data_IF_765986699269
#
_entry.id   IF_765986699269
#
_cell.length_a   1.000
_cell.length_b   1.000
_cell.length_c   1.000
_cell.angle_alpha   90.00
_cell.angle_beta   90.00
_cell.angle_gamma   90.00
#
_symmetry.space_group_name_H-M   'P 1'
#
loop_
_entity.id
_entity.type
_entity.pdbx_description
1 polymer ?
#
# COMPACT_ATOMS: atom_id res chain seq x y z
N UNK A 1 -35.31 24.35 -14.29
CA UNK A 1 -34.53 24.87 -12.74
C UNK A 1 -34.53 23.34 -11.78
N UNK A 2 -33.24 23.22 -11.66
CA UNK A 2 -32.61 22.74 -10.73
C UNK A 2 -31.40 23.21 -9.99
N UNK A 3 -31.89 23.58 -8.97
CA UNK A 3 -30.84 24.52 -8.27
C UNK A 3 -29.68 23.33 -7.63
N UNK A 4 -28.91 24.09 -7.76
CA UNK A 4 -27.14 23.66 -7.68
C UNK A 4 -27.39 23.75 -5.89
N UNK A 5 -27.57 22.36 -5.45
CA UNK A 5 -27.27 22.82 -4.04
C UNK A 5 -25.89 21.88 -3.09
N UNK A 6 -25.07 22.84 -4.00
CA UNK A 6 -23.74 22.85 -3.05
C UNK A 6 -24.11 23.38 -2.00
N UNK A 7 -24.08 22.79 -0.79
CA UNK A 7 -23.79 22.91 0.57
C UNK A 7 -22.70 23.56 1.02
N UNK A 8 -22.57 24.65 1.14
CA UNK A 8 -21.63 26.30 1.45
C UNK A 8 -20.90 25.56 2.84
N UNK A 9 -20.05 24.22 3.06
CA UNK A 9 -19.05 24.26 3.84
C UNK A 9 -18.37 25.53 4.35
N UNK A 10 -18.18 26.09 5.33
CA UNK A 10 -17.33 27.16 5.93
C UNK A 10 -15.24 26.51 5.90
N UNK A 11 -14.70 27.52 5.20
CA UNK A 11 -13.39 26.96 5.09
C UNK A 11 -12.91 26.10 6.48
N UNK A 12 -13.06 26.91 7.58
CA UNK A 12 -12.67 26.00 8.94
C UNK A 12 -13.03 24.18 9.16
N UNK A 13 -14.32 24.45 8.31
CA UNK A 13 -14.98 22.59 8.32
C UNK A 13 -14.56 22.05 7.11
N UNK A 14 -14.14 22.34 6.15
CA UNK A 14 -13.32 21.69 5.39
C UNK A 14 -11.83 21.07 5.43
N UNK A 15 -11.26 22.24 6.19
CA UNK A 15 -9.82 21.55 6.71
C UNK A 15 -10.15 20.64 7.73
N UNK A 16 -11.12 20.36 8.83
CA UNK A 16 -11.60 19.22 10.24
C UNK A 16 -11.87 18.42 9.11
N UNK A 17 -12.63 17.94 7.46
CA UNK A 17 -13.28 17.29 7.45
C UNK A 17 -11.39 16.31 7.01
N UNK A 18 -11.10 16.99 5.87
CA UNK A 18 -9.77 16.93 5.29
C UNK A 18 -8.54 16.06 6.06
N UNK A 19 -8.86 16.65 7.22
CA UNK A 19 -8.06 16.11 8.77
C UNK A 19 -8.69 14.66 9.23
N UNK A 20 -10.11 14.59 9.54
CA UNK A 20 -11.04 13.41 9.89
C UNK A 20 -10.63 12.43 8.49
N UNK A 21 -11.17 12.77 7.98
CA UNK A 21 -10.15 11.72 6.48
C UNK A 21 -8.80 11.02 6.40
N UNK A 22 -8.10 11.80 6.74
CA UNK A 22 -6.20 11.79 6.88
C UNK A 22 -6.27 11.03 7.92
N UNK A 23 -7.00 11.14 8.96
CA UNK A 23 -6.74 10.44 10.23
C UNK A 23 -6.67 8.30 9.95
N UNK A 24 -8.00 8.33 8.91
CA UNK A 24 -8.22 7.29 8.46
C UNK A 24 -7.42 6.79 7.47
N UNK A 25 -6.93 7.09 6.73
CA UNK A 25 -5.18 6.88 5.87
C UNK A 25 -4.39 6.60 6.73
N UNK A 26 -4.10 7.76 7.92
CA UNK A 26 -2.86 7.23 8.61
C UNK A 26 -2.90 5.73 9.60
N UNK A 27 -4.55 5.58 10.05
CA UNK A 27 -4.59 4.69 10.50
C UNK A 27 -4.13 3.27 9.49
N UNK A 28 -4.85 3.21 8.50
CA UNK A 28 -4.83 2.50 7.11
C UNK A 28 -3.01 1.95 7.00
N UNK A 29 -2.43 2.83 6.78
CA UNK A 29 -0.94 2.53 6.99
C UNK A 29 -0.08 2.18 8.52
N UNK A 30 -0.82 2.68 9.64
CA UNK A 30 -0.31 2.21 10.86
C UNK A 30 -1.10 0.54 10.59
N UNK A 31 -1.99 -0.06 10.53
CA UNK A 31 -2.21 -1.11 10.28
C UNK A 31 -1.57 -2.09 9.51
N UNK A 32 -1.35 -1.45 8.02
CA UNK A 32 -0.82 -2.55 7.05
C UNK A 32 0.96 -3.33 7.74
N UNK A 33 1.44 -1.51 8.07
CA UNK A 33 3.16 -1.77 7.68
C UNK A 33 3.48 -1.35 8.95
N UNK A 34 2.95 -1.54 10.09
CA UNK A 34 3.34 -1.63 11.83
C UNK A 34 3.55 -3.32 12.00
N UNK A 35 2.98 -4.09 11.26
CA UNK A 35 3.42 -5.23 11.85
C UNK A 35 4.56 -5.83 11.12
N UNK A 36 4.81 -5.56 9.90
CA UNK A 36 6.12 -6.09 9.90
C UNK A 36 7.16 -6.26 10.40
N UNK A 37 7.95 -5.11 10.75
CA UNK A 37 8.75 -4.58 11.92
C UNK A 37 8.53 -5.64 13.26
N UNK A 38 7.26 -5.89 13.29
CA UNK A 38 6.68 -7.22 14.75
C UNK A 38 6.80 -8.22 14.31
N UNK A 39 7.14 -8.54 13.16
CA UNK A 39 6.92 -10.23 13.11
C UNK A 39 8.00 -10.79 13.48
N UNK A 40 9.24 -10.87 14.59
CA UNK A 40 10.00 -11.41 15.52
C UNK A 40 8.89 -11.95 16.34
N UNK A 41 8.87 -10.87 17.15
CA UNK A 41 7.92 -10.74 18.60
C UNK A 41 6.17 -11.20 17.99
N UNK A 42 5.88 -11.50 17.18
CA UNK A 42 4.78 -12.20 17.07
C UNK A 42 5.03 -13.18 16.56
N UNK A 43 6.04 -14.28 16.40
CA UNK A 43 6.91 -15.55 16.37
C UNK A 43 6.73 -15.83 17.51
N UNK A 44 7.52 -15.08 18.36
CA UNK A 44 7.78 -15.67 19.67
C UNK A 44 6.43 -15.74 20.41
N UNK A 45 5.67 -15.01 20.44
CA UNK A 45 4.49 -14.80 21.73
C UNK A 45 3.27 -16.04 20.99
N UNK A 46 3.07 -16.45 19.33
CA UNK A 46 2.55 -17.57 19.21
C UNK A 46 3.17 -19.11 18.87
N UNK A 47 4.58 -19.04 19.57
CA UNK A 47 5.60 -20.20 19.03
C UNK A 47 5.74 -20.53 18.22
N UNK A 48 5.57 -19.76 16.74
CA UNK A 48 5.97 -20.23 15.35
C UNK A 48 6.65 -19.65 14.60
N UNK A 49 7.27 -20.63 13.85
CA UNK A 49 8.40 -19.42 12.66
C UNK A 49 8.20 -18.44 11.93
N UNK A 50 9.15 -17.43 11.60
CA UNK A 50 9.14 -16.37 11.30
C UNK A 50 8.84 -16.70 9.82
N UNK A 51 8.92 -17.59 9.02
CA UNK A 51 8.14 -17.63 7.95
C UNK A 51 7.49 -18.00 7.95
N UNK A 52 6.16 -18.54 9.23
CA UNK A 52 4.93 -18.86 9.09
C UNK A 52 4.15 -17.13 9.53
N UNK A 53 4.92 -16.55 10.55
CA UNK A 53 4.24 -15.62 10.53
C UNK A 53 4.00 -14.20 9.63
N UNK A 54 5.26 -15.01 8.58
CA UNK A 54 4.62 -13.95 7.40
C UNK A 54 2.88 -13.95 6.73
N UNK A 55 2.58 -14.99 6.96
CA UNK A 55 1.07 -15.24 6.57
C UNK A 55 -0.23 -14.26 7.65
N UNK A 56 0.18 -13.14 8.12
CA UNK A 56 -0.41 -12.69 8.87
C UNK A 56 -0.43 -10.96 7.97
N UNK A 57 0.40 -10.59 7.48
CA UNK A 57 1.08 -10.13 6.32
C UNK A 57 -0.27 -10.22 5.28
N UNK A 58 0.22 -11.52 4.69
CA UNK A 58 -0.66 -11.69 3.43
C UNK A 58 -2.28 -12.08 3.61
N UNK A 59 -2.39 -12.32 4.70
CA UNK A 59 -3.67 -12.44 4.93
C UNK A 59 -4.43 -10.82 4.46
N UNK A 60 -3.40 -9.88 5.22
CA UNK A 60 -4.20 -8.39 5.38
C UNK A 60 -4.54 -8.30 4.20
N UNK A 61 -3.31 -8.06 3.14
CA UNK A 61 -3.22 -7.89 1.82
C UNK A 61 -4.27 -8.58 1.19
N UNK A 62 -4.61 -9.99 1.22
CA UNK A 62 -5.41 -10.31 0.45
C UNK A 62 -7.30 -9.99 1.08
N UNK A 63 -7.03 -9.77 2.29
CA UNK A 63 -8.43 -8.42 2.84
C UNK A 63 -8.33 -7.72 2.35
N UNK A 64 -7.45 -6.73 1.58
CA UNK A 64 -7.33 -6.00 0.83
C UNK A 64 -7.78 -5.94 -0.01
N UNK A 65 -7.76 -6.63 -0.91
CA UNK A 65 -7.47 -7.69 -2.48
C UNK A 65 -9.36 -8.37 -2.69
N UNK A 66 -9.72 -8.61 -1.52
CA UNK A 66 -10.84 -9.29 -1.82
C UNK A 66 -12.04 -8.13 -1.42
N UNK A 67 -11.21 -7.35 -0.58
CA UNK A 67 -12.72 -6.28 0.53
C UNK A 67 -13.16 -4.99 -0.25
N UNK A 68 -11.71 -4.17 -1.09
CA UNK A 68 -12.08 -3.25 -1.97
C UNK A 68 -13.37 -3.66 -3.31
N UNK A 69 -13.52 -4.98 -3.77
CA UNK A 69 -14.52 -5.21 -4.73
C UNK A 69 -15.96 -5.59 -4.13
N UNK A 70 -15.45 -6.20 -3.11
CA UNK A 70 -16.83 -6.65 -2.20
C UNK A 70 -17.96 -5.58 -1.89
N UNK A 71 -16.61 -4.70 -1.13
CA UNK A 71 -17.49 -3.68 0.02
C UNK A 71 -17.92 -2.33 -1.14
N UNK A 72 -17.36 -2.63 -1.86
CA UNK A 72 -17.79 -1.58 -3.41
C UNK A 72 -19.05 -1.95 -3.74
N UNK A 73 -19.20 -3.45 -3.50
CA UNK A 73 -20.26 -3.87 -4.49
C UNK A 73 -21.51 -3.81 -3.23
N UNK A 74 -21.51 -4.02 -1.99
CA UNK A 74 -22.11 -3.88 -0.67
C UNK A 74 -22.81 -2.84 -0.50
N UNK A 75 -21.82 -1.78 -0.71
CA UNK A 75 -22.47 -0.24 -0.81
C UNK A 75 -22.57 0.63 -1.83
N UNK A 76 -23.20 0.51 -2.38
CA UNK A 76 -23.38 1.49 -3.60
C UNK A 76 -24.48 2.09 -3.66
N UNK A 77 -25.45 2.52 -2.60
CA UNK A 77 -26.55 3.39 -2.54
C UNK A 77 -26.39 3.72 -1.02
N UNK A 78 -25.14 3.31 -0.30
CA UNK A 78 -24.74 4.03 0.89
C UNK A 78 -24.25 5.60 0.87
N UNK A 79 -24.56 6.60 1.19
CA UNK A 79 -24.38 7.81 1.14
C UNK A 79 -22.35 8.06 1.51
N UNK A 80 -21.85 8.63 1.10
CA UNK A 80 -20.35 8.05 1.48
C UNK A 80 -20.04 8.42 2.86
N UNK A 81 -20.07 9.55 3.49
CA UNK A 81 -20.07 9.52 4.99
C UNK A 81 -20.46 8.53 5.88
N UNK A 82 -21.67 7.61 5.65
CA UNK A 82 -22.29 6.24 6.27
C UNK A 82 -21.09 5.00 6.09
N UNK A 83 -20.22 5.10 4.27
CA UNK A 83 -19.57 4.08 3.92
C UNK A 83 -18.38 4.44 5.00
N UNK A 84 -17.63 5.65 4.91
CA UNK A 84 -16.63 5.58 5.52
C UNK A 84 -16.73 5.32 7.39
N UNK A 85 -17.67 6.16 7.78
CA UNK A 85 -18.38 5.51 9.05
C UNK A 85 -17.92 3.81 9.31
N UNK A 86 -19.00 3.39 8.57
CA UNK A 86 -19.22 1.92 8.61
C UNK A 86 -17.43 1.24 7.99
N UNK A 87 -16.77 1.58 7.57
CA UNK A 87 -15.37 1.16 7.14
C UNK A 87 -14.53 1.54 8.52
N UNK A 88 -14.33 2.68 9.22
CA UNK A 88 -14.18 3.20 10.01
C UNK A 88 -14.03 2.00 11.37
N UNK A 89 -15.55 1.95 11.67
CA UNK A 89 -16.09 1.01 12.26
C UNK A 89 -15.39 -0.81 12.68
N UNK A 90 -15.47 -1.23 11.03
CA UNK A 90 -14.88 -2.07 10.36
C UNK A 90 -13.02 -2.38 11.02
N UNK A 91 -12.39 -1.20 10.68
CA UNK A 91 -11.10 -1.29 11.07
C UNK A 91 -11.18 -1.03 12.50
N UNK A 92 -12.17 -0.38 13.48
CA UNK A 92 -11.88 -0.33 14.80
C UNK A 92 -12.42 -1.75 15.36
N UNK A 93 -13.29 -2.33 14.44
CA UNK A 93 -14.12 -4.34 15.19
C UNK A 93 -12.51 -5.27 15.14
N UNK A 94 -12.24 -5.35 13.49
CA UNK A 94 -10.99 -5.99 13.24
C UNK A 94 -9.75 -5.88 13.70
N UNK A 95 -9.16 -4.61 13.99
CA UNK A 95 -7.77 -4.53 14.79
C UNK A 95 -7.82 -4.57 16.23
N UNK A 96 -9.03 -4.59 16.58
CA UNK A 96 -8.98 -4.74 18.29
C UNK A 96 -9.46 -6.28 18.36
N UNK A 97 -9.90 -7.11 17.57
CA UNK A 97 -9.85 -8.55 17.29
C UNK A 97 -8.84 -9.09 17.17
N UNK A 98 -7.88 -8.64 16.43
CA UNK A 98 -6.34 -8.77 15.74
C UNK A 98 -5.63 -8.46 17.20
N UNK A 99 -5.71 -7.24 17.94
CA UNK A 99 -5.41 -7.24 19.28
C UNK A 99 -5.52 -8.27 20.24
N UNK A 100 -6.64 -8.75 20.44
CA UNK A 100 -7.06 -10.03 21.22
C UNK A 100 -7.28 -11.40 20.89
N UNK A 101 -6.07 -11.85 19.50
CA UNK A 101 -6.23 -13.26 19.01
C UNK A 101 -5.17 -13.78 19.67
N UNK A 102 -5.52 -14.78 20.27
CA UNK A 102 -5.28 -15.99 21.18
C UNK A 102 -4.71 -16.94 20.51
N UNK A 103 -4.59 -17.00 19.47
CA UNK A 103 -3.93 -18.40 18.30
C UNK A 103 -3.32 -17.56 16.99
N UNK A 104 -2.60 -18.23 17.00
CA UNK A 104 -1.73 -17.90 15.46
C UNK A 104 -2.99 -17.83 14.43
N UNK A 105 -3.75 -18.77 14.32
CA UNK A 105 -5.09 -18.65 13.04
C UNK A 105 -5.71 -17.71 13.26
N UNK A 106 -6.31 -17.74 14.76
CA UNK A 106 -6.92 -16.55 14.67
C UNK A 106 -6.25 -15.23 14.10
N UNK A 107 -5.20 -14.74 14.53
CA UNK A 107 -4.50 -13.72 14.40
C UNK A 107 -4.72 -13.75 12.66
N UNK A 108 -4.49 -14.82 12.04
CA UNK A 108 -4.53 -14.93 10.65
C UNK A 108 -5.85 -14.50 9.76
N UNK A 109 -6.55 -14.76 10.63
CA UNK A 109 -7.82 -14.70 9.86
C UNK A 109 -8.67 -13.04 10.46
N UNK A 110 -8.40 -12.40 11.65
CA UNK A 110 -8.58 -11.19 11.68
C UNK A 110 -7.61 -10.19 11.22
N UNK A 111 -6.63 -10.81 10.92
CA UNK A 111 -5.61 -9.86 9.57
C UNK A 111 -6.17 -9.69 8.18
N UNK A 112 -7.01 -10.95 7.65
CA UNK A 112 -7.75 -11.01 6.69
C UNK A 112 -8.82 -10.00 7.17
N UNK A 113 -9.82 -9.76 8.19
CA UNK A 113 -10.55 -9.26 8.72
C UNK A 113 -10.61 -7.99 8.50
N UNK A 114 -9.63 -7.31 8.65
CA UNK A 114 -8.35 -6.21 9.17
C UNK A 114 -7.90 -5.81 7.36
N UNK A 115 -7.58 -6.27 7.05
CA UNK A 115 -7.69 -5.80 5.26
C UNK A 115 -9.04 -5.75 4.55
N UNK A 116 -9.73 -6.21 4.56
CA UNK A 116 -11.28 -5.84 4.28
C UNK A 116 -11.89 -4.63 3.94
N UNK A 117 -11.87 -3.92 5.34
CA UNK A 117 -12.40 -2.02 4.70
C UNK A 117 -11.01 -0.78 4.40
N UNK A 118 -9.99 -1.73 3.90
CA UNK A 118 -8.69 -1.00 3.28
C UNK A 118 -9.12 -0.13 2.29
N UNK A 119 -9.36 -0.86 1.46
CA UNK A 119 -9.16 -0.52 -0.19
C UNK A 119 -10.36 0.54 -0.28
N UNK A 120 -11.57 0.03 0.22
CA UNK A 120 -13.04 0.81 0.44
C UNK A 120 -12.91 1.71 1.25
N UNK A 121 -12.40 2.25 2.57
CA UNK A 121 -12.27 3.22 2.80
C UNK A 121 -11.26 4.18 2.02
N UNK A 122 -10.20 3.94 2.07
CA UNK A 122 -9.02 4.56 0.90
C UNK A 122 -9.41 4.90 -0.28
N UNK A 123 -10.50 4.51 -1.29
CA UNK A 123 -10.96 5.18 -2.20
C UNK A 123 -11.98 6.09 -2.16
N UNK A 124 -12.77 5.68 -1.14
CA UNK A 124 -13.76 6.70 -0.67
C UNK A 124 -13.48 7.97 0.21
N UNK A 125 -12.53 7.65 0.61
CA UNK A 125 -11.94 9.35 1.19
C UNK A 125 -11.13 9.97 0.09
N UNK A 126 -10.16 9.41 -0.59
CA UNK A 126 -9.81 10.07 -1.67
C UNK A 126 -10.87 10.52 -2.61
N UNK A 127 -11.96 9.87 -2.75
CA UNK A 127 -13.12 10.51 -3.60
C UNK A 127 -13.70 11.47 -3.18
N UNK A 128 -13.66 11.53 -1.82
CA UNK A 128 -14.46 12.57 -0.75
C UNK A 128 -13.83 14.05 -1.02
N UNK A 129 -12.61 13.80 -0.17
CA UNK A 129 -11.86 14.98 -0.53
C UNK A 129 -11.87 15.47 -1.85
N UNK A 130 -11.41 14.86 -3.01
CA UNK A 130 -11.86 15.33 -4.37
C UNK A 130 -13.32 16.46 -4.70
N UNK A 131 -14.22 15.71 -3.85
CA UNK A 131 -15.32 16.59 -4.27
C UNK A 131 -15.61 17.71 -3.73
N UNK A 132 -14.57 17.78 -2.28
CA UNK A 132 -14.66 19.02 -1.45
C UNK A 132 -13.58 20.47 -2.25
N UNK A 133 -12.82 19.64 -3.35
CA UNK A 133 -11.79 20.61 -3.92
C UNK A 133 -12.76 21.79 -4.97
N UNK A 134 -11.95 22.91 -4.64
CA UNK A 134 -12.62 23.83 -5.84
C UNK A 134 -11.78 23.47 -7.27
N UNK A 135 -12.55 23.77 -8.63
CA UNK A 135 -12.15 23.48 -9.62
C UNK A 135 -10.42 23.85 -9.83
N UNK A 136 -9.87 22.31 -10.34
CA UNK A 136 -8.49 21.92 -10.82
C UNK A 136 -7.77 22.14 -9.50
N UNK A 137 -8.31 21.67 -8.47
CA UNK A 137 -8.09 21.26 -7.11
C UNK A 137 -7.86 19.81 -6.20
N UNK A 138 -8.53 19.08 -7.18
CA UNK A 138 -8.82 18.11 -6.77
C UNK A 138 -7.55 17.26 -6.32
N UNK A 139 -6.54 17.19 -7.23
CA UNK A 139 -5.39 16.05 -6.63
C UNK A 139 -4.79 17.04 -5.73
N UNK A 140 -4.88 18.54 -4.83
CA UNK A 140 -4.11 18.95 -3.72
C UNK A 140 -5.19 18.50 -2.55
N UNK A 141 -6.76 18.09 -2.68
CA UNK A 141 -6.86 17.66 -1.57
C UNK A 141 -7.19 16.15 -1.76
N UNK A 142 -7.03 15.46 -2.45
CA UNK A 142 -6.49 13.93 -2.39
C UNK A 142 -5.23 14.11 -1.70
N UNK A 143 -3.83 14.78 -1.68
CA UNK A 143 -2.86 14.64 -1.55
C UNK A 143 -3.19 14.79 -0.17
N UNK A 144 -3.53 15.89 0.34
CA UNK A 144 -3.88 15.82 1.85
C UNK A 144 -4.67 14.51 2.67
N UNK A 145 -5.45 14.24 1.89
CA UNK A 145 -5.73 12.92 2.81
C UNK A 145 -4.55 11.55 2.63
N UNK A 146 -4.35 11.82 1.54
CA UNK A 146 -3.08 11.00 1.46
C UNK A 146 -2.24 10.68 2.34
N UNK A 147 -1.76 12.18 2.76
CA UNK A 147 -0.55 12.52 3.29
C UNK A 147 -0.57 11.74 4.90
N UNK A 148 -1.52 11.01 5.32
CA UNK A 148 -2.07 10.48 6.71
C UNK A 148 -1.13 9.13 6.43
N UNK A 149 -1.20 8.32 5.13
CA UNK A 149 -0.70 7.29 5.10
C UNK A 149 1.11 7.57 5.22
N UNK A 150 1.23 8.62 4.45
CA UNK A 150 2.54 9.14 4.54
C UNK A 150 3.71 9.28 6.26
N UNK A 151 2.53 10.29 6.54
CA UNK A 151 2.61 10.58 7.92
C UNK A 151 2.69 8.68 8.83
N UNK A 152 2.03 8.08 8.59
CA UNK A 152 1.74 6.93 9.25
C UNK A 152 3.41 5.62 8.93
N UNK A 153 3.86 6.36 7.58
CA UNK A 153 5.25 5.39 7.53
C UNK A 153 6.29 5.95 7.81
N UNK A 154 6.47 7.40 8.08
CA UNK A 154 7.93 7.90 8.35
C UNK A 154 7.67 7.86 9.70
N UNK A 155 6.38 8.68 10.53
CA UNK A 155 6.23 8.19 12.13
C UNK A 155 5.43 7.42 13.42
N UNK A 156 4.20 7.46 12.58
CA UNK A 156 3.51 6.04 12.81
C UNK A 156 4.40 5.01 13.64
N UNK A 157 4.75 4.12 11.93
CA UNK A 157 5.41 2.58 12.09
C UNK A 157 6.61 2.56 13.02
N UNK A 158 7.50 3.46 13.12
CA UNK A 158 8.30 3.50 13.86
C UNK A 158 8.05 3.63 15.15
N UNK A 159 7.26 4.90 15.44
CA UNK A 159 6.44 4.61 16.99
C UNK A 159 5.74 3.66 17.34
N UNK A 160 5.14 2.98 16.59
CA UNK A 160 4.16 1.28 16.83
C UNK A 160 5.75 0.37 17.07
N UNK A 161 6.54 0.12 16.58
CA UNK A 161 7.65 -0.38 16.64
C UNK A 161 8.43 -0.54 18.08
N UNK A 162 8.64 1.17 18.10
CA UNK A 162 8.85 0.85 19.73
C UNK A 162 8.07 0.47 20.71
N UNK A 163 6.69 1.01 20.70
CA UNK A 163 5.51 0.52 21.74
C UNK A 163 5.70 -1.00 21.56
N UNK A 164 5.27 -1.79 20.79
CA UNK A 164 5.40 -3.32 20.20
C UNK A 164 7.00 -4.04 21.17
N UNK A 165 8.48 -3.41 21.05
CA UNK A 165 9.57 -3.94 21.40
C UNK A 165 9.23 -3.54 23.55
N UNK A 166 8.84 -2.59 23.83
CA UNK A 166 8.78 -1.79 25.10
C UNK A 166 7.64 -2.91 25.89
N UNK A 167 6.45 -3.30 25.40
CA UNK A 167 5.44 -3.28 26.01
C UNK A 167 5.00 -4.66 25.19
N UNK A 168 4.22 -4.47 24.05
CA UNK A 168 4.09 -5.79 23.16
C UNK A 168 3.13 -5.35 22.08
N UNK A 169 3.43 -5.93 21.01
CA UNK A 169 2.63 -5.67 19.68
C UNK A 169 1.32 -5.36 19.62
N UNK A 170 0.69 -6.22 20.51
CA UNK A 170 -1.07 -6.24 20.80
C UNK A 170 -1.18 -4.75 21.33
N UNK A 171 -0.62 -3.66 21.73
CA UNK A 171 -0.86 -2.14 22.07
C UNK A 171 -0.58 -1.40 20.39
N UNK A 172 0.25 -2.25 20.11
CA UNK A 172 0.30 -1.05 18.52
C UNK A 172 -1.08 -1.43 17.81
N UNK A 173 -1.93 -2.74 18.11
CA UNK A 173 -3.25 -2.88 17.40
C UNK A 173 -4.06 -2.14 18.35
N UNK A 174 -4.24 -2.03 19.30
CA UNK A 174 -4.71 -1.48 20.40
C UNK A 174 -4.97 -0.12 20.15
N UNK A 175 -3.85 1.01 19.55
CA UNK A 175 -3.65 2.00 19.26
C UNK A 175 -4.38 2.14 17.72
N UNK A 176 -4.11 1.28 16.87
CA UNK A 176 -4.94 1.26 15.84
C UNK A 176 -6.55 1.33 16.09
N UNK A 177 -6.68 -0.06 16.89
CA UNK A 177 -8.39 0.28 17.07
C UNK A 177 -9.13 1.65 17.42
N UNK A 178 -8.33 2.08 18.38
CA UNK A 178 -9.12 3.24 19.68
C UNK A 178 -8.57 4.13 18.67
N UNK A 179 -8.05 4.40 17.53
CA UNK A 179 -7.69 5.44 16.55
C UNK A 179 -8.94 5.20 15.65
N UNK A 180 -9.02 4.06 14.91
CA UNK A 180 -10.45 3.95 14.44
C UNK A 180 -11.51 4.33 15.00
N UNK A 181 -11.67 3.88 16.18
CA UNK A 181 -13.20 4.12 16.82
C UNK A 181 -13.07 6.02 16.99
N UNK A 182 -11.95 6.43 17.19
CA UNK A 182 -11.94 7.89 17.37
C UNK A 182 -12.53 8.63 15.81
N UNK A 183 -11.80 8.20 14.93
CA UNK A 183 -12.04 8.50 13.46
C UNK A 183 -13.72 8.26 12.79
N UNK A 184 -13.95 7.11 13.54
CA UNK A 184 -15.96 6.94 13.33
C UNK A 184 -16.26 7.64 14.33
N UNK A 185 -15.88 8.02 14.91
CA UNK A 185 -16.78 9.57 15.59
C UNK A 185 -16.87 10.98 14.96
N UNK A 186 -15.23 11.35 14.75
CA UNK A 186 -14.90 12.65 14.32
C UNK A 186 -15.84 12.46 12.48
N UNK A 187 -15.62 11.06 11.90
CA UNK A 187 -16.22 11.18 10.30
C UNK A 187 -18.26 11.23 10.26
N UNK A 188 -18.41 10.38 11.70
CA UNK A 188 -19.69 10.31 11.87
C UNK A 188 -20.13 12.09 12.41
N UNK A 189 -19.38 12.86 12.49
CA UNK A 189 -19.76 14.63 13.55
C UNK A 189 -19.36 15.64 12.54
N UNK A 190 -18.05 15.35 11.89
CA UNK A 190 -17.55 16.36 10.80
C UNK A 190 -18.21 15.84 9.50
N UNK A 191 -18.42 14.81 9.05
CA UNK A 191 -18.63 14.75 7.72
C UNK A 191 -19.70 15.60 7.24
N UNK A 192 -20.01 16.25 5.83
CA UNK A 192 -21.29 16.30 5.50
C UNK A 192 -21.54 14.93 4.88
N UNK A 193 -23.30 15.02 4.91
CA UNK A 193 -24.24 13.54 3.50
C UNK A 193 -23.78 13.78 2.06
N UNK A 194 -22.88 12.95 1.53
CA UNK A 194 -22.67 13.51 -0.03
C UNK A 194 -23.19 12.42 -0.41
N UNK A 195 -24.37 12.47 -1.03
CA UNK A 195 -25.23 11.20 -1.83
C UNK A 195 -24.24 10.41 -2.72
N UNK A 196 -24.77 8.79 -2.70
CA UNK A 196 -23.56 7.76 -3.75
C UNK A 196 -23.81 8.20 -4.74
N UNK A 197 -23.71 8.50 -5.95
CA UNK A 197 -23.34 9.07 -7.46
C UNK A 197 -22.51 7.57 -7.44
N UNK A 198 -23.60 6.79 -8.45
CA UNK A 198 -23.51 5.67 -9.19
C UNK A 198 -22.86 6.11 -10.96
N UNK A 199 -21.14 6.17 -11.13
CA UNK A 199 -21.08 6.06 -12.63
C UNK A 199 -21.20 4.60 -12.85
N UNK A 200 -21.69 4.09 -14.31
CA UNK A 200 -22.02 2.70 -14.18
C UNK A 200 -20.66 2.06 -14.30
N UNK A 201 -20.71 1.50 -13.17
CA UNK A 201 -19.39 0.55 -12.94
C UNK A 201 -19.19 -0.62 -14.41
N UNK A 202 -20.50 -0.89 -15.00
CA UNK A 202 -19.95 -1.68 -16.19
C UNK A 202 -19.43 -0.89 -17.53
N UNK A 203 -19.37 0.18 -17.84
CA UNK A 203 -18.43 0.70 -18.83
C UNK A 203 -17.02 1.53 -18.49
N UNK A 204 -16.71 1.43 -16.90
CA UNK A 204 -15.12 1.88 -16.36
C UNK A 204 -14.62 -0.03 -16.85
N UNK A 205 -15.17 -0.58 -16.15
CA UNK A 205 -15.08 -2.39 -16.18
C UNK A 205 -14.33 -2.40 -17.81
N UNK A 206 -14.96 -1.87 -18.52
CA UNK A 206 -14.04 -2.19 -20.54
C UNK A 206 -12.92 -1.96 -20.62
N UNK A 207 -11.92 -1.05 -19.56
CA UNK A 207 -10.58 -0.61 -19.40
C UNK A 207 -10.19 -2.35 -19.38
N UNK A 208 -10.36 -3.09 -18.36
CA UNK A 208 -9.92 -4.47 -18.52
C UNK A 208 -9.89 -5.28 -19.57
N UNK A 209 -10.14 -4.75 -20.63
CA UNK A 209 -10.64 -5.96 -21.58
C UNK A 209 -9.09 -5.24 -23.02
N UNK A 210 -8.70 -4.25 -22.50
CA UNK A 210 -7.49 -3.98 -22.84
C UNK A 210 -6.25 -4.75 -22.60
N UNK A 211 -5.34 -5.48 -23.54
CA UNK A 211 -4.80 -6.71 -23.03
C UNK A 211 -3.18 -6.01 -22.54
N UNK A 212 -2.67 -4.75 -22.88
CA UNK A 212 -1.77 -3.71 -22.28
C UNK A 212 -1.69 -3.58 -20.59
N UNK A 213 -2.70 -3.78 -20.01
CA UNK A 213 -3.36 -3.41 -18.90
C UNK A 213 -2.44 -4.38 -18.11
N UNK A 214 -2.82 -5.79 -18.36
CA UNK A 214 -2.50 -6.76 -17.66
C UNK A 214 -0.54 -7.20 -17.28
N UNK A 215 0.00 -6.80 -18.63
CA UNK A 215 1.52 -6.49 -17.86
C UNK A 215 1.99 -5.60 -17.39
N UNK A 216 1.45 -4.34 -17.48
CA UNK A 216 1.51 -3.11 -16.49
C UNK A 216 1.04 -3.34 -14.84
N UNK A 217 0.14 -3.77 -14.84
CA UNK A 217 -0.61 -4.12 -13.24
C UNK A 217 0.49 -5.69 -13.03
N UNK A 218 0.75 -6.30 -13.95
CA UNK A 218 2.13 -7.65 -13.76
C UNK A 218 3.14 -6.74 -13.00
N UNK A 219 3.76 -5.83 -13.30
CA UNK A 219 4.62 -5.17 -12.80
C UNK A 219 4.23 -4.72 -11.64
N UNK A 220 3.62 -4.30 -11.36
CA UNK A 220 3.04 -3.61 -9.65
C UNK A 220 2.91 -5.23 -8.94
N UNK A 221 2.24 -6.05 -9.65
CA UNK A 221 1.80 -7.30 -8.63
C UNK A 221 3.27 -7.76 -8.45
N UNK A 222 4.15 -8.01 -9.38
CA UNK A 222 5.38 -9.32 -9.14
C UNK A 222 6.16 -8.24 -8.58
N UNK A 223 6.92 -6.89 -8.92
CA UNK A 223 7.91 -6.10 -9.17
C UNK A 223 8.05 -5.21 -7.51
N UNK A 224 6.92 -4.51 -7.02
CA UNK A 224 6.35 -4.55 -5.90
C UNK A 224 6.66 -5.73 -4.63
N UNK A 225 6.59 -7.32 -4.99
CA UNK A 225 6.74 -8.03 -4.33
C UNK A 225 7.85 -7.76 -3.82
N UNK A 226 9.12 -7.65 -4.57
CA UNK A 226 10.61 -7.75 -3.86
C UNK A 226 10.84 -6.76 -3.05
N UNK A 227 10.16 -5.63 -2.98
CA UNK A 227 9.40 -4.66 -1.50
C UNK A 227 9.40 -4.84 -0.75
N UNK A 228 8.10 -5.48 -0.68
CA UNK A 228 7.85 -6.20 0.33
C UNK A 228 8.45 -6.96 0.99
N UNK A 229 8.58 -8.29 -0.11
CA UNK A 229 9.73 -9.44 0.90
C UNK A 229 10.80 -8.58 1.41
N UNK A 230 11.73 -7.81 1.13
CA UNK A 230 12.66 -7.31 1.86
C UNK A 230 12.26 -6.88 3.57
N UNK A 231 10.96 -5.90 3.15
CA UNK A 231 10.86 -5.11 4.75
C UNK A 231 9.84 -5.61 5.36
N UNK A 232 8.90 -6.80 4.99
CA UNK A 232 8.47 -8.04 5.45
C UNK A 232 9.56 -8.46 6.92
N UNK A 233 11.09 -8.63 6.29
CA UNK A 233 12.04 -9.34 6.57
C UNK A 233 12.94 -9.05 7.25
N UNK A 234 13.18 -7.23 7.29
CA UNK A 234 14.14 -6.31 7.50
C UNK A 234 14.79 -6.51 8.92
N UNK A 235 13.66 -6.84 9.77
CA UNK A 235 13.72 -7.11 11.40
C UNK A 235 14.08 -8.02 11.65
N UNK A 236 14.03 -9.19 11.17
CA UNK A 236 14.93 -10.79 11.09
C UNK A 236 16.35 -11.00 10.69
N UNK A 237 16.48 -9.87 9.63
CA UNK A 237 17.71 -9.29 9.19
C UNK A 237 18.54 -8.39 10.01
N UNK A 238 18.05 -7.43 10.66
CA UNK A 238 18.73 -6.87 11.45
C UNK A 238 18.96 -7.48 12.65
N UNK A 239 18.29 -8.13 13.35
CA UNK A 239 18.90 -8.86 14.39
C UNK A 239 19.25 -10.31 14.52
N UNK A 240 19.14 -11.04 13.53
CA UNK A 240 19.87 -12.20 13.25
C UNK A 240 21.11 -11.83 12.19
N UNK A 241 21.22 -11.42 11.37
CA UNK A 241 22.26 -10.98 10.63
C UNK A 241 23.55 -9.98 11.10
N UNK A 242 22.61 -9.05 11.26
CA UNK A 242 23.19 -6.92 11.59
C UNK A 242 23.92 -7.20 12.54
N UNK A 243 22.82 -8.27 13.82
CA UNK A 243 22.64 -8.28 15.10
C UNK A 243 23.11 -6.61 16.00
N UNK A 244 22.56 -5.85 15.75
CA UNK A 244 21.98 -4.75 15.95
C UNK A 244 20.99 -4.82 17.20
N UNK A 245 21.31 -3.64 18.17
CA UNK A 245 20.16 -3.55 19.10
C UNK A 245 18.79 -3.53 18.11
N UNK A 246 17.77 -4.12 19.39
CA UNK A 246 16.07 -4.14 18.63
C UNK A 246 15.79 -2.38 18.30
N UNK A 247 16.16 -1.20 18.82
CA UNK A 247 15.57 -0.02 18.44
C UNK A 247 16.50 0.66 17.19
N UNK A 248 17.34 -0.03 16.68
CA UNK A 248 17.66 0.53 15.26
C UNK A 248 16.68 -0.51 14.19
N UNK A 249 15.88 -0.93 14.26
CA UNK A 249 14.95 -1.23 14.05
C UNK A 249 13.55 -0.37 13.55
N UNK A 250 13.66 -0.14 14.42
CA UNK A 250 12.59 1.79 14.31
C UNK A 250 13.67 2.52 13.51
N UNK A 251 14.76 3.07 13.49
CA UNK A 251 15.37 3.77 12.42
C UNK A 251 15.18 3.45 11.36
N UNK A 252 15.39 2.05 10.85
CA UNK A 252 15.34 1.45 9.84
C UNK A 252 14.29 1.78 8.77
N UNK A 253 12.91 1.78 9.87
CA UNK A 253 11.34 2.04 9.36
C UNK A 253 11.08 3.37 9.29
N UNK A 254 11.91 4.71 9.89
CA UNK A 254 12.04 6.11 9.63
C UNK A 254 12.77 6.13 8.23
N UNK A 255 13.74 5.58 7.98
CA UNK A 255 14.62 5.62 6.82
C UNK A 255 13.75 5.17 5.53
N UNK A 256 13.30 3.87 5.96
CA UNK A 256 12.57 3.22 4.12
C UNK A 256 11.22 4.46 3.96
N UNK A 257 10.80 4.80 5.12
CA UNK A 257 9.66 5.96 5.05
C UNK A 257 10.14 7.66 4.15
N UNK A 258 11.44 7.66 4.77
CA UNK A 258 11.68 9.34 4.21
C UNK A 258 12.37 8.62 2.50
N UNK A 259 13.14 7.40 2.12
CA UNK A 259 13.00 6.97 1.14
C UNK A 259 12.31 7.05 0.34
N UNK A 260 11.06 6.60 0.30
CA UNK A 260 9.30 6.39 -0.21
C UNK A 260 9.04 7.77 -0.30
N UNK A 261 9.25 8.70 0.73
CA UNK A 261 8.77 9.88 0.60
C UNK A 261 9.39 10.65 -0.84
N UNK A 262 11.14 10.56 -1.07
CA UNK A 262 11.68 11.10 -1.86
C UNK A 262 11.66 10.47 -3.08
N UNK A 263 11.34 9.09 -3.70
CA UNK A 263 11.31 8.48 -3.91
C UNK A 263 10.21 8.86 -4.85
N UNK A 264 8.79 9.22 -4.15
CA UNK A 264 7.49 9.50 -4.99
C UNK A 264 7.31 10.90 -5.44
N UNK A 265 8.32 12.15 -4.90
CA UNK A 265 8.74 13.44 -5.16
C UNK A 265 9.28 13.28 -6.51
N UNK A 266 10.66 11.98 -6.27
CA UNK A 266 11.50 11.60 -7.68
C UNK A 266 10.62 11.82 -8.57
N UNK A 267 10.26 10.64 -8.78
CA UNK A 267 9.58 10.23 -9.95
C UNK A 267 8.06 10.63 -10.39
N UNK A 268 7.72 11.49 -9.18
CA UNK A 268 6.04 12.31 -9.80
C UNK A 268 6.77 13.46 -10.67
N UNK A 269 8.04 13.70 -11.12
CA UNK A 269 8.08 14.51 -11.85
C UNK A 269 8.83 14.25 -13.45
N UNK A 270 8.36 12.83 -13.13
CA UNK A 270 8.92 11.83 -14.20
C UNK A 270 8.17 12.34 -15.67
N UNK A 271 8.67 12.52 -16.69
CA UNK A 271 7.92 13.56 -18.18
C UNK A 271 7.33 11.93 -18.30
N UNK A 272 6.28 12.46 -19.64
CA UNK A 272 5.58 11.19 -19.86
C UNK A 272 5.76 10.53 -21.13
N UNK A 273 6.88 11.10 -21.94
CA UNK A 273 7.67 10.22 -22.58
C UNK A 273 9.19 9.25 -22.18
N UNK A 274 9.54 9.47 -21.48
CA UNK A 274 10.13 8.56 -20.49
C UNK A 274 10.22 8.00 -19.84
N UNK A 275 8.27 8.02 -19.02
CA UNK A 275 8.47 6.89 -18.28
C UNK A 275 8.16 5.56 -18.30
N UNK A 276 8.36 4.90 -19.66
CA UNK A 276 8.67 3.33 -19.80
C UNK A 276 9.60 3.21 -19.70
N UNK A 277 10.94 3.80 -20.02
CA UNK A 277 11.99 3.68 -19.96
C UNK A 277 12.54 3.64 -18.36
N UNK A 278 12.16 4.30 -17.52
CA UNK A 278 12.33 4.55 -16.12
C UNK A 278 12.24 3.58 -15.37
N UNK A 279 10.59 3.31 -15.83
CA UNK A 279 10.12 1.90 -15.40
C UNK A 279 11.27 0.56 -15.29
N UNK A 280 11.52 0.83 -16.53
CA UNK A 280 13.02 -0.58 -16.96
C UNK A 280 14.09 -0.34 -16.00
N UNK A 281 14.54 1.11 -16.17
CA UNK A 281 15.77 1.70 -15.53
C UNK A 281 16.01 0.82 -13.85
N UNK A 282 14.23 1.27 -13.15
CA UNK A 282 14.40 1.66 -11.83
C UNK A 282 14.19 -0.22 -11.44
N UNK A 283 13.65 -1.07 -12.13
CA UNK A 283 13.46 -2.53 -12.31
C UNK A 283 15.03 -2.80 -12.00
N UNK A 284 15.44 -2.74 -13.16
CA UNK A 284 16.98 -3.27 -13.29
C UNK A 284 17.84 -2.57 -11.81
N UNK A 285 17.65 -1.22 -11.25
CA UNK A 285 18.11 -0.78 -9.91
C UNK A 285 17.68 -1.69 -8.98
N UNK A 286 16.56 -2.31 -9.42
CA UNK A 286 15.82 -2.72 -7.86
C UNK A 286 16.54 -4.31 -7.74
N UNK A 287 17.06 -4.60 -8.86
CA UNK A 287 17.55 -5.83 -8.93
C UNK A 287 18.74 -5.65 -8.13
N UNK A 288 19.59 -5.34 -9.01
CA UNK A 288 21.29 -4.78 -7.91
C UNK A 288 21.19 -4.35 -6.95
N UNK A 289 20.19 -3.54 -6.11
CA UNK A 289 19.67 -3.13 -4.83
C UNK A 289 19.69 -4.82 -4.00
N UNK A 290 18.39 -5.68 -4.30
CA UNK A 290 18.23 -6.61 -4.11
C UNK A 290 19.14 -7.88 -3.68
N UNK A 291 19.64 -7.79 -5.04
CA UNK A 291 21.49 -8.78 -4.74
C UNK A 291 22.34 -7.75 -3.25
N UNK A 292 22.74 -6.64 -3.52
CA UNK A 292 23.78 -5.61 -2.58
C UNK A 292 22.90 -6.19 -1.31
N UNK A 293 21.69 -6.27 -1.04
CA UNK A 293 20.99 -6.28 0.40
C UNK A 293 22.05 -7.51 1.00
N UNK A 294 21.83 -8.56 1.06
CA UNK A 294 22.72 -9.52 1.53
C UNK A 294 23.93 -9.27 1.53
N UNK A 295 24.94 -8.27 1.20
CA UNK A 295 26.33 -8.04 1.86
C UNK A 295 25.34 -7.05 2.43
N UNK A 296 24.69 -5.98 1.89
CA UNK A 296 24.74 -4.47 3.10
C UNK A 296 24.40 -5.10 4.61
N UNK A 297 23.59 -6.08 4.69
CA UNK A 297 23.05 -6.66 5.94
C UNK A 297 24.47 -7.09 6.99
N UNK A 298 25.72 -7.34 6.49
CA UNK A 298 26.81 -7.28 7.41
C UNK A 298 27.51 -6.22 8.43
N UNK A 299 26.74 -4.64 7.37
CA UNK A 299 27.21 -3.13 7.70
C UNK A 299 25.71 -2.63 7.89
N UNK A 300 25.18 -1.88 9.15
CA UNK A 300 24.23 -1.24 9.61
C UNK A 300 24.07 -0.19 9.32
N UNK A 301 25.06 0.56 8.26
CA UNK A 301 24.91 2.00 7.93
C UNK A 301 25.10 1.57 6.35
N UNK A 302 25.42 0.88 5.70
CA UNK A 302 25.13 0.07 4.57
C UNK A 302 23.82 -0.09 4.34
N UNK A 303 23.72 -0.46 5.13
CA UNK A 303 21.64 -1.57 5.30
C UNK A 303 20.71 -0.70 5.19
N UNK A 304 21.40 0.50 6.12
CA UNK A 304 20.08 1.73 6.22
C UNK A 304 20.03 2.57 4.47
N UNK A 305 21.73 2.82 3.91
CA UNK A 305 21.93 3.15 2.78
C UNK A 305 20.35 2.62 1.68
N UNK A 306 20.77 0.97 1.77
CA UNK A 306 19.69 -0.08 0.79
C UNK A 306 18.56 0.17 1.05
N UNK A 307 18.24 0.25 1.98
CA UNK A 307 17.20 0.59 2.79
C UNK A 307 16.26 1.58 2.74
N UNK A 308 16.98 2.93 2.56
CA UNK A 308 16.97 4.25 1.92
C UNK A 308 16.24 3.52 0.64
N UNK A 309 17.12 3.47 -0.08
CA UNK A 309 16.99 3.22 -1.58
C UNK A 309 15.83 2.28 -1.77
N UNK A 310 15.96 0.85 -1.26
CA UNK A 310 14.43 0.28 -1.39
C UNK A 310 13.66 1.06 -1.40
N UNK A 311 13.26 1.86 0.02
CA UNK A 311 12.17 2.78 0.20
C UNK A 311 12.20 4.03 -0.88
N UNK A 312 12.75 4.63 -1.54
CA UNK A 312 13.24 5.20 -3.05
C UNK A 312 12.35 4.65 -3.76
N UNK A 313 12.29 3.06 -3.96
CA UNK A 313 11.79 2.85 -5.47
C UNK A 313 10.26 2.45 -5.21
N UNK A 314 9.21 2.88 -3.89
CA UNK A 314 8.27 2.76 -3.88
C UNK A 314 7.59 3.96 -5.37
N UNK A 315 7.92 5.07 -5.06
CA UNK A 315 7.81 5.75 -6.14
C UNK A 315 7.55 5.64 -7.70
N UNK A 316 7.89 4.05 -7.77
CA UNK A 316 7.23 3.86 -9.24
C UNK A 316 5.86 3.17 -9.15
N UNK A 317 5.25 3.34 -8.52
CA UNK A 317 3.99 3.06 -7.79
C UNK A 317 3.11 4.97 -8.77
N UNK A 318 3.76 5.66 -8.53
CA UNK A 318 3.27 6.82 -9.32
C UNK A 318 3.43 6.86 -10.91
N UNK A 319 4.60 6.03 -11.47
CA UNK A 319 5.05 5.50 -12.96
C UNK A 319 4.21 5.21 -13.43
N UNK A 320 4.10 4.06 -12.64
CA UNK A 320 2.83 2.58 -13.01
C UNK A 320 1.30 3.57 -13.12
N UNK A 321 1.03 4.43 -12.14
CA UNK A 321 -0.33 4.67 -12.66
C UNK A 321 -0.18 5.60 -13.77
N UNK A 322 0.79 6.54 -13.90
CA UNK A 322 0.85 7.21 -15.31
C UNK A 322 0.68 6.46 -16.64
N UNK A 323 1.45 5.10 -16.43
CA UNK A 323 1.35 4.03 -17.51
C UNK A 323 -0.32 3.27 -17.77
N UNK A 324 -0.76 3.06 -16.69
CA UNK A 324 -2.43 2.63 -16.83
C UNK A 324 -3.31 3.61 -17.38
N UNK A 325 -2.93 5.23 -16.93
CA UNK A 325 -4.27 5.95 -17.54
C UNK A 325 -3.73 6.01 -18.54
N UNK A 326 -2.24 6.02 -19.28
CA UNK A 326 -2.27 5.86 -20.60
C UNK A 326 -3.14 4.96 -21.71
N UNK A 327 -3.52 4.04 -21.14
CA UNK A 327 -3.90 2.69 -21.61
C UNK A 327 -4.97 3.20 -21.61
N UNK A 328 -5.55 3.08 -20.40
CA UNK A 328 -7.31 3.49 -19.89
C UNK A 328 -8.15 4.90 -21.46
N UNK A 329 -8.95 4.17 -21.85
CA UNK A 329 -9.73 5.21 -22.76
C UNK A 329 -10.87 4.98 -21.61
N UNK A 330 -10.77 6.05 -20.17
CA UNK A 330 -11.74 5.95 -19.62
C UNK A 330 -11.43 5.17 -18.28
N UNK A 331 -12.43 4.89 -17.40
CA UNK A 331 -12.87 4.45 -16.11
C UNK A 331 -11.58 4.56 -15.03
N UNK A 332 -10.91 6.12 -15.00
CA UNK A 332 -9.81 6.35 -13.98
C UNK A 332 -9.83 5.79 -13.06
N UNK A 333 -11.37 5.89 -12.19
CA UNK A 333 -11.47 5.33 -10.85
C UNK A 333 -11.35 3.82 -10.99
N UNK A 334 -11.40 3.12 -11.75
CA UNK A 334 -11.10 1.69 -12.23
C UNK A 334 -9.66 1.09 -12.08
N UNK A 335 -8.73 2.23 -12.79
CA UNK A 335 -7.17 2.20 -12.68
C UNK A 335 -6.81 2.70 -11.41
N UNK A 336 -7.14 3.08 -10.56
CA UNK A 336 -6.66 3.41 -9.35
C UNK A 336 -6.72 2.90 -8.35
N UNK A 337 -8.43 2.12 -8.44
CA UNK A 337 -8.52 0.61 -7.89
C UNK A 337 -7.67 -0.36 -7.91
N UNK A 338 -7.30 -0.49 -8.92
CA UNK A 338 -6.68 -2.00 -9.99
C UNK A 338 -5.11 -1.54 -9.31
N UNK A 339 -4.46 -0.51 -9.31
CA UNK A 339 -3.31 0.13 -9.35
C UNK A 339 -3.07 -0.57 -7.17
N UNK A 340 -4.47 -0.19 -6.47
CA UNK A 340 -4.01 -0.43 -5.18
C UNK A 340 -4.30 -2.00 -4.59
N UNK A 341 -5.03 -2.99 -5.88
CA UNK A 341 -5.20 -4.46 -5.95
C UNK A 341 -3.55 -4.72 -6.27
N UNK A 342 -3.36 -4.21 -7.54
CA UNK A 342 -1.53 -5.14 -7.44
C UNK A 342 -0.50 -4.45 -6.65
N UNK A 343 -0.59 -3.37 -5.68
CA UNK A 343 0.34 -3.04 -4.63
C UNK A 343 -0.04 -4.34 -3.68
N UNK A 344 -1.43 -4.49 -3.13
CA UNK A 344 -1.87 -5.34 -2.05
C UNK A 344 -1.50 -6.70 -2.27
N UNK A 345 -1.95 -7.63 -3.90
CA UNK A 345 -1.14 -8.84 -4.16
C UNK A 345 0.08 -8.47 -4.33
N UNK A 346 0.88 -7.52 -4.25
CA UNK A 346 2.83 -7.58 -4.24
C UNK A 346 2.75 -7.90 -2.49
N UNK A 347 1.86 -7.24 -1.63
CA UNK A 347 2.36 -7.00 0.00
C UNK A 347 1.53 -8.54 0.25
N UNK A 348 0.68 -9.25 -0.69
CA UNK A 348 0.87 -10.95 0.26
C UNK A 348 1.43 -11.48 -0.89
N UNK A 349 2.20 -11.52 -1.76
CA UNK A 349 3.08 -12.41 -2.60
C UNK A 349 4.60 -12.02 -2.24
N UNK A 350 5.00 -11.43 -1.59
CA UNK A 350 6.56 -10.53 -1.18
C UNK A 350 6.71 -11.44 0.21
N UNK A 351 5.91 -11.34 1.19
CA UNK A 351 6.10 -11.79 2.39
C UNK A 351 6.11 -13.72 1.93
N UNK A 352 4.98 -13.85 1.62
CA UNK A 352 4.86 -15.82 1.35
C UNK A 352 6.13 -15.89 0.28
N UNK A 353 6.78 -15.17 -0.64
CA UNK A 353 8.02 -15.52 -1.19
C UNK A 353 9.48 -15.78 -0.81
N UNK A 354 9.60 -14.67 0.68
CA UNK A 354 10.38 -14.26 1.36
C UNK A 354 10.39 -15.63 2.07
N UNK A 355 9.32 -16.44 2.68
CA UNK A 355 9.23 -17.10 4.07
C UNK A 355 10.11 -18.82 3.50
N UNK A 356 10.21 -19.08 2.13
CA UNK A 356 10.63 -20.01 1.89
C UNK A 356 12.13 -20.11 2.45
N UNK A 357 12.90 -18.73 2.70
CA UNK A 357 14.34 -18.37 3.26
C UNK A 357 14.29 -19.09 4.45
N UNK A 358 13.15 -18.69 5.44
CA UNK A 358 12.92 -19.10 6.97
C UNK A 358 12.82 -20.92 6.84
N UNK A 359 11.61 -20.90 6.11
CA UNK A 359 11.30 -22.69 6.15
C UNK A 359 12.59 -23.83 5.41
N UNK A 360 13.49 -23.43 5.02
CA UNK A 360 14.96 -24.25 4.91
C UNK A 360 15.93 -23.60 5.19
N UNK A 361 16.00 -22.90 6.58
CA UNK A 361 17.13 -22.63 7.16
C UNK A 361 17.98 -21.78 6.82
N UNK A 362 17.98 -20.92 5.94
CA UNK A 362 19.05 -20.12 4.84
C UNK A 362 18.77 -18.49 5.75
N UNK A 363 19.70 -18.08 5.65
CA UNK A 363 19.82 -16.80 6.58
C UNK A 363 18.62 -15.31 5.98
N UNK A 364 18.05 -14.77 7.80
CA UNK A 364 17.22 -13.73 7.06
C UNK A 364 17.73 -12.76 5.87
N UNK A 365 19.13 -12.48 5.58
CA UNK A 365 19.65 -11.89 4.77
C UNK A 365 19.44 -12.21 3.14
N UNK A 366 19.25 -13.13 3.25
CA UNK A 366 18.61 -14.25 1.83
C UNK A 366 17.23 -14.17 1.01
N UNK A 367 16.79 -13.31 1.93
CA UNK A 367 15.64 -12.60 1.17
C UNK A 367 16.03 -11.22 0.02
N UNK A 368 16.89 -11.08 0.08
CA UNK A 368 17.43 -10.56 -0.65
C UNK A 368 17.59 -11.30 -2.17
N UNK A 369 17.98 -12.26 -2.21
CA UNK A 369 17.88 -12.96 -3.42
C UNK A 369 16.23 -13.13 -4.23
N UNK A 370 15.46 -13.28 -3.17
CA UNK A 370 14.34 -13.99 -3.25
C UNK A 370 13.35 -12.66 -4.22
N UNK A 371 13.99 -11.29 -3.41
CA UNK A 371 13.27 -9.86 -3.87
C UNK A 371 14.10 -9.57 -4.90
N UNK A 372 15.45 -10.22 -5.00
CA UNK A 372 16.15 -9.60 -7.07
C UNK A 372 14.64 -10.34 -7.83
N UNK A 373 14.51 -11.87 -7.62
CA UNK A 373 14.00 -12.83 -9.04
C UNK A 373 12.46 -12.11 -8.88
N UNK A 374 12.15 -11.29 -7.96
CA UNK A 374 10.59 -10.47 -7.67
C UNK A 374 10.90 -9.28 -9.04
N UNK A 375 11.95 -8.98 -8.75
CA UNK A 375 12.22 -7.40 -9.56
C UNK A 375 12.97 -7.86 -11.17
N UNK A 376 13.17 -9.14 -11.07
CA UNK A 376 13.44 -9.64 -12.59
C UNK A 376 12.20 -9.92 -13.11
N UNK A 377 11.26 -10.78 -12.62
CA UNK A 377 9.86 -11.02 -12.85
C UNK A 377 9.30 -9.67 -13.34
N UNK A 378 9.92 -8.78 -12.40
CA UNK A 378 8.66 -7.29 -12.69
C UNK A 378 9.22 -7.05 -14.19
N UNK A 379 10.25 -7.10 -14.15
CA UNK A 379 11.14 -6.64 -15.33
C UNK A 379 10.73 -7.25 -16.82
N UNK A 380 10.30 -8.79 -16.58
CA UNK A 380 10.11 -9.29 -17.67
C UNK A 380 8.44 -8.49 -17.97
N UNK A 381 8.05 -8.23 -17.15
CA UNK A 381 6.34 -7.65 -17.31
C UNK A 381 6.53 -6.83 -17.91
N UNK A 382 7.74 -5.73 -17.65
CA UNK A 382 7.64 -5.00 -18.10
C UNK A 382 7.91 -4.57 -19.64
N UNK A 383 8.75 -5.82 -20.00
CA UNK A 383 9.31 -6.19 -21.58
C UNK A 383 8.19 -6.88 -22.01
N UNK A 384 7.27 -7.26 -21.99
CA UNK A 384 6.20 -7.69 -22.64
C UNK A 384 5.24 -6.37 -22.86
N UNK A 385 4.98 -5.70 -21.78
CA UNK A 385 4.65 -4.26 -21.79
C UNK A 385 5.35 -3.42 -23.40
N UNK A 386 6.43 -3.51 -23.04
CA UNK A 386 6.75 -2.64 -24.25
C UNK A 386 6.66 -3.59 -25.66
N UNK A 387 6.67 -4.69 -25.87
CA UNK A 387 6.58 -5.29 -27.41
C UNK A 387 5.49 -4.81 -27.53
N UNK A 388 4.07 -5.51 -26.32
CA UNK A 388 3.08 -5.18 -27.18
C UNK A 388 2.43 -4.12 -27.33
N UNK A 389 3.09 -2.82 -26.55
CA UNK A 389 3.27 -1.55 -26.85
C UNK A 389 3.75 -1.13 -28.34
N UNK A 390 5.03 -1.66 -28.48
CA UNK A 390 5.32 -1.42 -29.65
C UNK A 390 4.70 -2.33 -31.16
N UNK A 391 4.44 -3.59 -31.12
CA UNK A 391 3.31 -3.81 -31.89
C UNK A 391 2.37 -3.30 -32.30
N UNK A 392 1.23 -2.59 -31.10
CA UNK A 392 0.39 -2.16 -31.41
C UNK A 392 0.09 -0.56 -32.08
N UNK A 393 1.33 0.13 -32.17
CA UNK A 393 1.81 1.19 -32.53
C UNK A 393 2.19 1.00 -34.07
N UNK A 394 2.81 -0.08 -34.75
CA UNK A 394 2.99 -0.35 -35.44
C UNK A 394 1.65 -0.59 -36.80
N UNK A 395 1.27 -1.66 -35.80
CA UNK A 395 -0.63 -1.88 -36.79
C UNK A 395 -1.11 -0.78 -36.92
N UNK A 396 -1.32 0.90 -35.85
CA UNK A 396 -2.00 1.76 -36.56
C UNK A 396 -1.08 2.62 -37.21
N UNK A 397 0.06 2.21 -37.23
CA UNK A 397 0.98 3.23 -38.29
C UNK A 397 0.17 2.25 -40.06
N UNK A 398 0.28 1.11 -39.58
CA UNK A 398 -0.02 0.17 -40.97
C UNK A 398 -1.60 0.56 -41.40
N UNK A 399 -2.60 0.99 -41.00
CA UNK A 399 -3.75 1.11 -40.84
C UNK A 399 -4.18 2.42 -41.58
N UNK A 400 -3.09 3.52 -41.12
CA UNK A 400 -3.50 4.57 -41.80
C UNK A 400 -2.39 5.04 -42.68
N UNK A 401 -1.93 3.96 -43.47
CA UNK A 401 -1.06 4.03 -44.89
C UNK A 401 -1.98 3.69 -45.56
#
# INVERSE_FOLDING_TARGET
MSANGKQVISHSSIGLTLFSLAIGTFLLGLTEFSVMPMLPLIAETFNVSTGKVGQVISAYAAGVVVGAPLLMMLTPKMNRRSALVLFAAMIFAFNGLSALAGSFEQMVLFRFLSGLPHGAYFGTALLFGARLAPEGRSTLYMSRVFSGLTIATIVGVPLATLLAQNISWRWALVLVSAGAFIACLLLWRVLPSLEAEGEGLKKDLAVLKDPLIWPIVGIGVIGFGGVFCLYTYLADTMLSVTKVPEYYISIAMVIFGVGSTVGNWLLGHVRDRVVAKVTGMVLLYCIVLAITYVQAATNVWFLFLVVFLLGASLGLTTVIQAMLMRVAKGGHAVIGALLQCAFNSANAIGPVAGSYIFLNGYAANDTGYISAILFAGGFVMWLVSRIQGRQRNQELESVGS
#
